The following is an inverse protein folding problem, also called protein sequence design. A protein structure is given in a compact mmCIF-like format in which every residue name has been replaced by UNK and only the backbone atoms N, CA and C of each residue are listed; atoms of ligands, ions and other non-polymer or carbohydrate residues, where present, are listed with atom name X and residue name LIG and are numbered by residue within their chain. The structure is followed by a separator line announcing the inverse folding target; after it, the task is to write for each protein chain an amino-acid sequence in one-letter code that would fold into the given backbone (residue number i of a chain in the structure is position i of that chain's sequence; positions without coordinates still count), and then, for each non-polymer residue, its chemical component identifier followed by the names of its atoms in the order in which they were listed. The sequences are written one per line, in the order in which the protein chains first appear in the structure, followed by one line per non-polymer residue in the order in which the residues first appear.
data_IF_553416209846
#
_entry.id   IF_553416209846
#
_cell.length_a   1.000
_cell.length_b   1.000
_cell.length_c   1.000
_cell.angle_alpha   90.00
_cell.angle_beta   90.00
_cell.angle_gamma   90.00
#
_symmetry.space_group_name_H-M   'P 1'
#
loop_
_entity.id
_entity.type
_entity.pdbx_description
1 polymer ?
#
# COMPACT_ATOMS: atom_id res chain seq x y z
N UNK A 1 -22.82 33.67 -16.72
CA UNK A 1 -22.47 34.84 -16.06
C UNK A 1 -21.66 34.19 -14.97
N UNK A 2 -20.62 34.17 -14.83
CA UNK A 2 -19.85 33.60 -13.49
C UNK A 2 -20.14 34.80 -12.33
N UNK A 3 -20.69 34.73 -11.46
CA UNK A 3 -20.64 36.01 -10.43
C UNK A 3 -19.53 35.77 -9.24
N UNK A 4 -17.94 35.56 -9.67
CA UNK A 4 -16.85 35.97 -8.83
C UNK A 4 -17.27 36.12 -7.29
N UNK A 5 -17.23 35.07 -6.15
CA UNK A 5 -17.36 35.72 -5.24
C UNK A 5 -16.01 36.46 -4.46
N UNK A 6 -16.42 37.92 -3.87
CA UNK A 6 -15.30 38.51 -3.48
C UNK A 6 -14.49 37.59 -2.77
N UNK A 7 -12.90 38.34 -2.42
CA UNK A 7 -12.15 37.48 -1.48
C UNK A 7 -12.52 37.65 0.02
N UNK A 8 -12.79 36.96 0.79
CA UNK A 8 -12.92 37.20 2.02
C UNK A 8 -11.55 38.20 3.10
N UNK A 9 -11.90 38.97 3.09
CA UNK A 9 -10.60 39.97 3.98
C UNK A 9 -10.74 39.51 5.21
N UNK A 10 -9.40 38.64 5.28
CA UNK A 10 -9.15 38.31 6.75
C UNK A 10 -8.56 39.27 7.40
N UNK A 11 -8.97 39.65 8.95
CA UNK A 11 -8.39 40.65 9.39
C UNK A 11 -7.21 40.81 9.60
N UNK A 12 -6.28 41.84 9.50
CA UNK A 12 -4.52 42.08 9.53
C UNK A 12 -4.45 41.64 10.99
N UNK A 13 -5.24 41.77 11.60
CA UNK A 13 -4.73 42.05 13.51
C UNK A 13 -4.79 40.47 14.05
N UNK A 14 -4.96 39.77 13.24
CA UNK A 14 -4.97 38.05 14.07
C UNK A 14 -3.85 37.16 13.60
N UNK A 15 -2.96 37.73 12.86
CA UNK A 15 -1.57 37.13 12.08
C UNK A 15 -0.71 37.76 13.10
N UNK A 16 -0.48 38.99 13.57
CA UNK A 16 0.78 38.93 14.22
C UNK A 16 0.54 38.73 15.47
N UNK A 17 -0.58 38.56 16.39
CA UNK A 17 -0.83 38.06 17.47
C UNK A 17 -0.54 36.49 17.44
N UNK A 18 -1.05 35.85 16.83
CA UNK A 18 -0.93 34.41 16.65
C UNK A 18 0.87 34.05 16.39
N UNK A 19 1.66 35.05 15.45
CA UNK A 19 3.43 34.67 15.13
C UNK A 19 3.96 34.98 16.41
N UNK A 20 3.31 36.28 17.35
CA UNK A 20 3.93 36.18 18.22
C UNK A 20 3.68 35.04 19.60
N UNK A 21 2.68 34.49 19.81
CA UNK A 21 2.27 33.29 20.43
C UNK A 21 2.84 32.20 20.19
N UNK A 22 3.43 32.54 18.80
CA UNK A 22 3.97 30.66 18.29
C UNK A 22 5.12 31.14 18.60
N UNK A 23 5.95 32.18 18.47
CA UNK A 23 7.52 32.49 18.30
C UNK A 23 7.97 32.19 20.63
N UNK A 24 7.09 32.77 21.37
CA UNK A 24 6.99 32.85 22.73
C UNK A 24 6.81 31.08 23.03
N UNK A 25 6.40 30.84 22.21
CA UNK A 25 5.86 28.94 22.43
C UNK A 25 7.65 28.04 22.00
N UNK A 26 7.96 28.45 21.08
CA UNK A 26 8.70 27.80 20.46
C UNK A 26 9.99 27.57 20.98
N UNK A 27 10.25 28.51 21.89
CA UNK A 27 11.77 28.14 23.26
C UNK A 27 11.44 27.05 23.97
N UNK A 28 10.48 26.86 24.62
CA UNK A 28 9.35 26.08 25.92
C UNK A 28 9.45 25.06 24.81
N UNK A 29 8.60 25.16 23.99
CA UNK A 29 8.66 23.66 23.24
C UNK A 29 9.84 23.07 22.84
N UNK A 30 10.95 23.91 22.29
CA UNK A 30 12.63 23.31 21.69
C UNK A 30 12.97 22.64 23.48
N UNK A 31 12.92 22.86 24.29
CA UNK A 31 13.33 22.62 25.43
C UNK A 31 12.88 20.94 26.06
N UNK A 32 10.84 21.53 26.11
CA UNK A 32 10.06 20.23 25.86
C UNK A 32 10.39 19.48 25.25
N UNK A 33 10.86 19.47 23.73
CA UNK A 33 11.35 18.12 22.71
C UNK A 33 12.64 17.57 22.89
N UNK A 34 13.67 18.50 23.67
CA UNK A 34 15.37 18.36 24.02
C UNK A 34 15.06 17.05 25.24
N UNK A 35 13.63 17.09 26.45
CA UNK A 35 14.08 16.35 27.42
C UNK A 35 12.91 15.42 26.92
N UNK A 36 11.93 15.18 26.49
CA UNK A 36 10.87 14.06 26.77
C UNK A 36 10.82 13.59 25.18
N UNK A 37 11.23 14.42 24.09
CA UNK A 37 11.61 14.01 22.78
C UNK A 37 10.40 13.96 21.96
N UNK A 38 10.20 13.71 20.66
CA UNK A 38 8.74 14.12 19.78
C UNK A 38 8.13 12.95 20.11
N UNK A 39 6.83 12.93 20.09
CA UNK A 39 5.51 11.62 20.02
C UNK A 39 6.28 10.72 18.55
N UNK A 40 7.20 10.96 17.78
CA UNK A 40 7.74 9.76 17.51
C UNK A 40 8.90 9.20 17.62
N UNK A 41 10.22 10.32 18.60
CA UNK A 41 10.44 9.45 19.43
C UNK A 41 10.09 7.90 20.08
N UNK A 42 9.19 8.47 20.96
CA UNK A 42 8.34 7.31 21.80
C UNK A 42 8.24 6.48 21.24
N UNK A 43 7.46 6.72 19.62
CA UNK A 43 6.92 5.79 19.28
C UNK A 43 7.41 4.65 18.78
N UNK A 44 9.36 4.97 18.19
CA UNK A 44 10.26 4.58 17.84
C UNK A 44 10.93 4.15 19.28
N UNK A 45 10.84 4.53 20.32
CA UNK A 45 11.38 3.64 21.78
C UNK A 45 10.35 2.34 21.61
N UNK A 46 9.37 2.47 21.45
CA UNK A 46 7.93 1.24 21.34
C UNK A 46 8.54 -0.18 20.47
N UNK A 47 9.02 0.17 19.65
CA UNK A 47 9.57 -0.44 18.69
C UNK A 47 10.56 -1.31 19.13
N UNK A 48 11.79 -0.14 19.37
CA UNK A 48 13.06 -0.98 19.53
C UNK A 48 13.09 -2.16 20.59
N UNK A 49 12.49 -2.66 21.65
CA UNK A 49 12.16 -3.91 22.01
C UNK A 49 11.92 -5.19 21.06
N UNK A 50 11.27 -4.68 19.85
CA UNK A 50 10.64 -5.65 18.67
C UNK A 50 12.41 -5.78 17.85
N UNK A 51 12.62 -4.65 17.22
CA UNK A 51 14.01 -4.81 16.73
C UNK A 51 14.83 -5.36 17.43
N UNK A 52 15.13 -5.39 18.65
CA UNK A 52 16.31 -6.28 19.50
C UNK A 52 16.39 -7.58 19.65
N UNK A 53 14.40 -8.33 19.79
CA UNK A 53 13.98 -9.62 19.34
C UNK A 53 14.60 -9.56 18.17
N UNK A 54 14.40 -8.92 17.01
CA UNK A 54 15.08 -9.34 15.59
C UNK A 54 16.35 -10.02 15.71
N UNK A 55 16.60 -8.47 16.00
CA UNK A 55 18.73 -9.05 16.20
C UNK A 55 18.60 -10.30 16.77
N UNK A 56 18.33 -10.30 17.77
CA UNK A 56 19.22 -11.63 18.95
C UNK A 56 18.66 -12.91 18.38
N UNK A 57 17.61 -12.79 16.94
CA UNK A 57 17.26 -14.42 16.27
C UNK A 57 18.18 -14.50 14.90
N UNK A 58 18.88 -13.29 14.78
CA UNK A 58 19.73 -13.10 13.20
C UNK A 58 20.60 -14.46 13.11
N UNK A 59 21.33 -14.60 14.58
CA UNK A 59 22.01 -15.58 14.48
C UNK A 59 21.55 -16.99 14.07
N UNK A 60 20.34 -17.45 14.53
CA UNK A 60 19.69 -18.43 14.75
C UNK A 60 18.95 -19.15 13.49
N UNK A 61 18.31 -18.25 12.52
CA UNK A 61 18.28 -18.04 11.25
C UNK A 61 19.23 -18.50 10.48
N UNK A 62 20.19 -17.80 10.81
CA UNK A 62 21.60 -17.22 9.28
C UNK A 62 22.44 -18.97 9.64
N UNK A 63 21.88 -19.56 10.40
CA UNK A 63 22.60 -21.09 10.56
C UNK A 63 21.50 -22.17 9.88
N UNK A 64 20.37 -21.47 9.49
CA UNK A 64 19.00 -22.47 8.98
C UNK A 64 19.33 -23.24 7.67
N UNK A 65 19.62 -23.77 6.33
CA UNK A 65 19.67 -24.08 5.18
C UNK A 65 17.85 -23.61 4.97
N UNK A 66 18.39 -23.53 3.51
CA UNK A 66 17.60 -22.75 2.46
C UNK A 66 15.83 -23.46 2.34
N UNK A 67 15.69 -24.73 2.29
CA UNK A 67 15.38 -25.09 2.68
C UNK A 67 14.19 -25.02 3.91
N UNK A 68 15.16 -25.37 4.75
CA UNK A 68 14.52 -24.62 6.30
C UNK A 68 14.36 -23.22 6.21
N UNK A 69 14.48 -22.25 6.08
CA UNK A 69 14.24 -20.69 5.98
C UNK A 69 12.45 -21.05 4.99
N UNK A 70 12.31 -21.87 3.95
CA UNK A 70 11.25 -21.95 3.21
C UNK A 70 10.00 -22.72 3.78
N UNK A 71 10.43 -23.94 4.72
CA UNK A 71 9.92 -24.42 5.79
C UNK A 71 9.18 -23.82 6.70
N UNK A 72 9.73 -22.66 7.68
CA UNK A 72 9.84 -21.88 8.55
C UNK A 72 7.98 -20.71 7.94
N UNK A 73 8.01 -20.77 7.11
CA UNK A 73 6.09 -19.86 6.42
C UNK A 73 5.09 -20.67 6.82
N UNK A 74 5.69 -22.28 6.58
CA UNK A 74 4.45 -23.33 6.55
C UNK A 74 4.38 -23.33 8.40
N UNK A 75 5.34 -23.34 9.22
CA UNK A 75 5.45 -23.28 10.51
C UNK A 75 4.55 -22.42 10.75
N UNK A 76 5.07 -20.96 11.05
CA UNK A 76 4.19 -19.56 10.77
C UNK A 76 2.50 -19.78 10.50
N UNK A 77 1.90 -20.60 9.35
CA UNK A 77 1.07 -20.43 8.76
C UNK A 77 0.34 -21.55 9.46
N UNK A 78 0.98 -22.32 10.22
CA UNK A 78 0.35 -23.39 11.37
C UNK A 78 0.20 -22.63 12.52
N UNK A 79 0.84 -21.84 13.25
CA UNK A 79 0.82 -21.08 14.12
C UNK A 79 -0.11 -20.05 14.33
N UNK A 80 0.16 -19.48 13.66
CA UNK A 80 -1.02 -18.63 12.89
C UNK A 80 -2.48 -19.06 12.90
N UNK A 81 -2.57 -20.50 12.66
CA UNK A 81 -4.36 -20.58 12.60
C UNK A 81 -4.76 -22.29 13.53
N UNK A 82 -3.55 -22.18 14.72
CA UNK A 82 -3.67 -22.67 15.91
C UNK A 82 -4.18 -21.05 16.92
N UNK A 83 -4.37 -19.85 16.24
CA UNK A 83 -4.86 -18.97 17.30
C UNK A 83 -3.24 -18.02 17.66
N UNK A 84 -2.26 -18.21 16.91
CA UNK A 84 -1.52 -16.97 17.42
C UNK A 84 -1.16 -15.96 16.95
N UNK A 85 -1.30 -14.50 17.38
CA UNK A 85 -1.61 -13.88 16.59
C UNK A 85 0.00 -13.03 15.63
N UNK A 86 -0.15 -12.05 15.19
CA UNK A 86 0.95 -11.73 13.65
C UNK A 86 1.86 -10.84 14.52
N UNK A 87 1.65 -10.07 15.68
CA UNK A 87 1.90 -9.35 16.26
C UNK A 87 2.73 -10.09 16.82
N UNK A 88 2.71 -11.18 17.50
CA UNK A 88 3.84 -12.56 18.08
C UNK A 88 4.66 -12.78 17.77
N UNK A 89 4.17 -13.39 16.28
CA UNK A 89 4.99 -13.97 15.30
C UNK A 89 5.89 -13.11 14.36
N UNK A 90 5.76 -12.02 14.69
CA UNK A 90 6.07 -10.50 14.16
C UNK A 90 8.11 -10.92 14.18
N UNK A 91 8.52 -11.12 14.85
CA UNK A 91 10.02 -10.45 15.54
C UNK A 91 10.80 -12.26 14.64
N UNK A 92 10.48 -13.34 14.73
CA UNK A 92 10.82 -14.47 14.15
C UNK A 92 10.27 -14.39 12.38
N UNK A 93 9.04 -14.24 11.80
CA UNK A 93 8.67 -13.79 10.74
C UNK A 93 9.89 -12.80 9.69
N UNK A 94 9.96 -11.23 10.59
CA UNK A 94 10.44 -10.74 10.58
C UNK A 94 12.29 -11.22 9.99
N UNK A 95 13.03 -11.76 11.45
CA UNK A 95 14.39 -12.34 11.09
C UNK A 95 14.34 -13.25 10.22
N UNK A 96 13.57 -14.28 9.85
CA UNK A 96 13.43 -14.98 8.69
C UNK A 96 13.23 -14.49 7.20
N UNK A 97 12.28 -13.35 6.84
CA UNK A 97 12.75 -12.39 6.23
C UNK A 97 14.17 -11.86 5.81
N UNK A 98 14.59 -11.10 6.65
CA UNK A 98 15.90 -10.56 6.56
C UNK A 98 16.99 -11.67 6.25
N UNK A 99 17.03 -12.83 6.82
CA UNK A 99 17.82 -13.70 6.26
C UNK A 99 17.56 -13.76 4.63
N UNK A 100 16.46 -14.43 4.20
CA UNK A 100 15.83 -14.61 3.18
C UNK A 100 16.55 -13.91 1.95
N UNK A 101 16.15 -11.83 2.74
CA UNK A 101 16.61 -10.99 1.60
C UNK A 101 18.21 -11.03 1.22
N UNK A 102 18.73 -10.93 2.50
CA UNK A 102 20.43 -11.33 2.27
C UNK A 102 20.89 -11.81 1.98
N UNK A 103 20.51 -13.92 1.64
CA UNK A 103 20.69 -14.72 0.63
C UNK A 103 20.25 -14.16 -0.99
N UNK A 104 18.87 -13.79 -1.19
CA UNK A 104 18.66 -14.11 -2.48
C UNK A 104 19.01 -12.54 -3.11
N UNK A 105 19.02 -11.60 -2.56
CA UNK A 105 19.46 -9.86 -2.83
C UNK A 105 21.30 -9.62 -2.44
N UNK A 106 21.40 -10.28 -1.84
CA UNK A 106 23.01 -9.90 -1.02
C UNK A 106 22.68 -8.35 0.12
N UNK A 107 20.97 -7.87 0.45
CA UNK A 107 20.59 -7.42 1.29
C UNK A 107 20.37 -7.64 2.56
N UNK A 108 21.15 -7.20 3.51
CA UNK A 108 20.71 -7.33 5.16
C UNK A 108 20.18 -5.91 5.19
N UNK A 109 18.33 -5.97 5.42
CA UNK A 109 17.99 -5.14 6.21
C UNK A 109 18.05 -4.17 7.20
N UNK A 110 18.41 -3.10 7.41
CA UNK A 110 18.72 -2.40 8.98
C UNK A 110 18.01 -2.01 9.76
N UNK A 111 18.36 -1.88 11.27
CA UNK A 111 17.03 -1.78 12.07
C UNK A 111 16.13 -0.64 11.99
N UNK A 112 16.15 0.68 11.34
CA UNK A 112 15.73 1.73 10.83
C UNK A 112 14.39 0.95 10.02
N UNK A 113 15.13 0.07 8.67
CA UNK A 113 14.04 -0.37 8.39
C UNK A 113 12.87 -1.24 8.60
N UNK A 114 13.22 -1.88 9.27
CA UNK A 114 12.69 -3.20 10.26
C UNK A 114 11.46 -1.92 11.20
N UNK A 115 12.15 -0.88 11.62
CA UNK A 115 11.10 -0.05 12.17
C UNK A 115 9.96 0.25 11.20
N UNK A 116 10.28 0.64 10.29
CA UNK A 116 9.46 1.41 9.02
C UNK A 116 8.25 0.08 8.84
N UNK A 117 9.01 -1.07 8.31
CA UNK A 117 8.04 -2.37 8.35
C UNK A 117 6.96 -2.83 9.61
N UNK A 118 7.66 -2.20 10.89
CA UNK A 118 6.67 -2.80 12.01
C UNK A 118 5.41 -1.61 12.28
N UNK A 119 6.01 -0.44 11.43
CA UNK A 119 4.98 0.77 11.74
C UNK A 119 3.65 0.29 10.24
N UNK A 120 4.19 0.10 8.99
CA UNK A 120 3.60 -0.05 8.39
C UNK A 120 2.40 -1.43 8.56
N UNK A 121 3.18 -2.16 9.00
CA UNK A 121 1.63 -3.70 9.43
C UNK A 121 0.79 -3.08 10.56
N UNK A 122 1.29 -2.33 11.47
CA UNK A 122 0.61 -1.43 12.38
C UNK A 122 -0.50 -0.52 11.45
N UNK A 123 -0.56 -0.21 9.78
CA UNK A 123 -1.60 0.56 9.52
C UNK A 123 -1.13 1.88 9.59
N UNK A 124 0.50 2.46 9.96
CA UNK A 124 0.69 3.67 10.03
C UNK A 124 1.31 4.32 8.68
N UNK A 125 1.40 5.43 8.77
CA UNK A 125 2.68 6.14 7.32
C UNK A 125 3.87 6.03 8.02
N UNK A 126 5.07 5.40 7.13
CA UNK A 126 5.97 5.07 7.16
C UNK A 126 6.96 6.16 6.36
N UNK A 127 7.61 7.34 6.61
CA UNK A 127 7.95 8.57 5.83
C UNK A 127 9.48 8.33 5.52
N UNK A 128 10.03 7.74 4.28
CA UNK A 128 11.14 7.48 4.07
C UNK A 128 11.91 8.00 2.73
N UNK A 129 13.76 8.90 2.86
CA UNK A 129 13.98 9.23 1.97
C UNK A 129 14.18 8.44 0.70
N UNK A 130 14.40 8.85 -0.44
CA UNK A 130 14.52 8.46 -1.63
C UNK A 130 16.16 7.51 -1.76
N UNK A 131 16.12 6.47 -1.96
CA UNK A 131 16.92 5.82 -1.88
C UNK A 131 17.32 5.04 -0.54
N UNK A 132 16.30 4.98 0.65
CA UNK A 132 16.44 4.74 1.89
C UNK A 132 15.90 2.99 1.46
N UNK A 133 15.82 2.44 0.55
CA UNK A 133 15.07 1.11 0.30
C UNK A 133 13.60 0.61 1.02
N UNK A 134 12.88 1.72 0.18
CA UNK A 134 11.07 1.48 0.83
C UNK A 134 11.17 0.00 -0.02
N UNK A 135 11.31 -0.30 -1.10
CA UNK A 135 10.74 -1.57 -1.65
C UNK A 135 11.18 -2.76 -0.93
N UNK A 136 12.20 -2.82 -0.16
CA UNK A 136 12.70 -3.64 0.59
C UNK A 136 12.32 -3.95 2.43
N UNK A 137 11.52 -2.33 2.33
CA UNK A 137 11.09 -2.07 3.82
C UNK A 137 9.50 -2.70 3.65
N UNK A 138 8.78 -2.57 2.79
CA UNK A 138 7.92 -2.84 2.34
C UNK A 138 7.57 -5.01 2.18
N UNK A 139 8.49 -5.82 1.97
CA UNK A 139 8.74 -6.85 1.74
C UNK A 139 8.19 -7.34 2.96
N UNK A 140 8.72 -6.82 4.11
CA UNK A 140 8.49 -7.45 5.74
C UNK A 140 6.93 -7.59 6.10
N UNK A 141 6.43 -6.47 6.27
CA UNK A 141 4.80 -6.68 6.79
C UNK A 141 4.07 -7.52 5.40
N UNK A 142 4.32 -7.44 4.04
CA UNK A 142 3.71 -7.82 3.05
C UNK A 142 4.12 -9.69 3.70
N UNK A 143 5.04 -9.89 4.00
CA UNK A 143 5.21 -11.23 3.99
C UNK A 143 4.43 -11.65 5.35
N UNK A 144 4.75 -10.82 6.64
CA UNK A 144 3.85 -11.27 7.72
C UNK A 144 2.44 -11.49 7.26
N UNK A 145 1.78 -10.06 6.59
CA UNK A 145 0.40 -10.34 6.39
C UNK A 145 -0.35 -11.46 5.44
N UNK A 146 0.43 -11.52 4.45
CA UNK A 146 0.64 -13.04 3.77
C UNK A 146 0.39 -14.39 4.34
N UNK A 147 0.64 -14.50 5.78
CA UNK A 147 1.07 -15.54 6.23
C UNK A 147 -1.15 -15.83 6.22
N UNK A 148 -1.59 -14.72 6.46
CA UNK A 148 -3.10 -15.23 6.57
C UNK A 148 -3.72 -15.35 5.05
N UNK A 149 -3.30 -15.47 4.50
CA UNK A 149 -3.74 -16.20 2.55
C UNK A 149 -4.94 -15.49 2.50
N UNK A 150 -5.05 -14.55 2.49
CA UNK A 150 -6.11 -13.52 1.95
C UNK A 150 -5.65 -12.61 1.04
N UNK A 151 -4.37 -12.88 0.57
CA UNK A 151 -3.67 -11.79 -0.29
C UNK A 151 -3.13 -10.18 0.24
N UNK A 152 -2.02 -10.05 -0.23
CA UNK A 152 -1.82 -8.83 -0.09
C UNK A 152 -1.46 -7.91 -1.13
N UNK A 153 -1.91 -6.90 -1.46
CA UNK A 153 -1.69 -5.76 -2.39
C UNK A 153 -0.49 -5.10 -2.02
N UNK A 154 0.43 -4.42 -3.53
CA UNK A 154 1.72 -3.73 -3.03
C UNK A 154 0.99 -3.10 -4.09
N UNK A 155 0.52 -1.41 -3.91
CA UNK A 155 0.29 -0.73 -4.71
C UNK A 155 1.35 1.00 -4.83
N UNK A 156 1.61 0.24 -6.49
CA UNK A 156 2.93 1.52 -6.93
C UNK A 156 2.20 2.27 -8.11
N UNK A 157 2.88 3.30 -7.87
CA UNK A 157 2.12 4.77 -9.59
C UNK A 157 2.36 4.06 -10.73
N UNK A 158 3.03 3.49 -11.24
CA UNK A 158 3.03 3.00 -12.58
C UNK A 158 3.21 1.97 -12.72
N UNK A 159 2.99 0.81 -13.73
CA UNK A 159 2.96 -0.56 -14.21
C UNK A 159 4.99 -1.13 -14.27
N UNK A 160 5.70 0.38 -14.64
CA UNK A 160 7.24 0.01 -14.47
C UNK A 160 6.90 -0.44 -13.10
N UNK A 161 7.27 0.44 -12.32
CA UNK A 161 7.34 0.40 -10.53
C UNK A 161 7.02 -1.07 -10.05
N UNK A 162 5.95 -1.20 -10.73
CA UNK A 162 5.26 -2.89 -10.16
C UNK A 162 5.60 -4.03 -10.71
N UNK A 163 6.25 -4.09 -12.11
CA UNK A 163 6.68 -5.19 -13.00
C UNK A 163 8.29 -4.94 -12.34
N UNK A 164 9.03 -3.93 -11.89
CA UNK A 164 10.22 -4.11 -11.95
C UNK A 164 10.30 -4.55 -10.32
N UNK A 165 10.20 -3.65 -9.31
CA UNK A 165 9.53 -4.33 -7.85
C UNK A 165 8.97 -5.62 -7.37
N UNK A 166 8.03 -6.21 -8.45
CA UNK A 166 7.56 -7.80 -8.15
C UNK A 166 8.96 -8.56 -8.74
N UNK A 167 9.32 -8.19 -9.71
CA UNK A 167 10.29 -8.97 -10.30
C UNK A 167 11.55 -9.28 -8.85
N UNK A 168 12.22 -8.08 -8.90
CA UNK A 168 13.16 -8.16 -7.78
C UNK A 168 12.62 -8.69 -6.96
N UNK A 169 11.60 -8.46 -5.83
CA UNK A 169 11.12 -8.72 -4.68
C UNK A 169 10.47 -10.28 -4.67
N UNK A 170 10.24 -10.86 -5.81
CA UNK A 170 9.72 -11.85 -5.91
C UNK A 170 11.00 -13.17 -5.83
N UNK A 171 12.08 -13.07 -5.81
CA UNK A 171 13.37 -13.42 -5.47
C UNK A 171 13.52 -13.78 -3.96
N UNK A 172 13.15 -13.15 -2.84
CA UNK A 172 12.99 -12.76 -1.74
C UNK A 172 11.70 -13.82 -1.12
N UNK A 173 10.50 -13.36 -2.12
CA UNK A 173 9.24 -14.22 -1.54
C UNK A 173 9.45 -15.43 -1.75
N UNK A 174 9.61 -15.92 -3.36
CA UNK A 174 9.95 -17.32 -3.81
C UNK A 174 10.99 -18.05 -2.76
N UNK A 175 12.32 -17.87 -2.22
CA UNK A 175 13.10 -18.03 -0.91
C UNK A 175 12.60 -18.35 0.66
N UNK A 176 11.20 -17.62 0.72
CA UNK A 176 9.99 -17.82 1.70
C UNK A 176 8.82 -18.87 1.41
N UNK A 177 8.97 -19.50 -0.08
CA UNK A 177 8.32 -20.08 -0.24
C UNK A 177 6.89 -19.18 -0.70
N UNK A 178 6.51 -17.86 -0.71
CA UNK A 178 5.28 -17.31 -0.97
C UNK A 178 5.39 -17.43 -2.68
N UNK A 179 4.21 -16.93 -2.92
CA UNK A 179 3.60 -16.99 -4.44
C UNK A 179 3.69 -15.30 -4.76
N UNK A 180 4.14 -14.74 -6.37
CA UNK A 180 3.88 -13.31 -6.61
C UNK A 180 3.38 -13.10 -7.42
N UNK A 181 2.30 -12.50 -7.65
CA UNK A 181 1.87 -12.03 -9.06
C UNK A 181 1.98 -10.63 -9.09
N UNK A 182 1.66 -10.16 -10.79
CA UNK A 182 1.61 -8.33 -11.59
C UNK A 182 0.33 -8.41 -11.74
N UNK A 183 0.01 -7.61 -11.60
CA UNK A 183 -1.32 -6.65 -12.62
C UNK A 183 -0.94 -5.35 -13.04
N UNK A 184 -1.17 -5.67 -14.54
CA UNK A 184 -0.77 -4.56 -15.58
C UNK A 184 -1.84 -4.47 -16.41
N UNK A 185 -2.03 -3.33 -17.33
CA UNK A 185 -3.02 -2.79 -18.07
C UNK A 185 -2.81 -3.98 -19.19
N UNK A 186 -4.18 -4.06 -19.57
CA UNK A 186 -4.47 -5.47 -21.07
C UNK A 186 -4.12 -6.79 -20.84
N UNK A 187 -4.33 -7.24 -19.40
CA UNK A 187 -4.08 -9.02 -18.52
C UNK A 187 -5.50 -9.09 -19.24
N UNK A 188 -5.45 -10.59 -19.61
CA UNK A 188 -6.56 -11.18 -19.93
C UNK A 188 -7.39 -11.47 -18.74
N UNK A 189 -8.38 -11.85 -18.27
CA UNK A 189 -9.52 -12.03 -17.18
C UNK A 189 -9.16 -12.67 -16.37
N UNK A 190 -7.95 -14.14 -17.19
CA UNK A 190 -7.78 -15.40 -16.28
C UNK A 190 -6.54 -14.86 -15.59
N UNK A 191 -5.43 -14.21 -16.66
CA UNK A 191 -4.54 -13.64 -15.97
C UNK A 191 -4.20 -12.60 -14.65
N UNK A 192 -5.23 -12.34 -14.56
CA UNK A 192 -5.58 -11.06 -13.77
C UNK A 192 -6.31 -12.15 -12.34
N UNK A 193 -7.06 -13.11 -12.70
CA UNK A 193 -7.70 -13.55 -11.65
C UNK A 193 -6.14 -14.37 -10.72
N UNK A 194 -5.07 -15.22 -11.68
CA UNK A 194 -3.92 -16.13 -11.28
C UNK A 194 -2.93 -15.22 -10.48
N UNK A 195 -3.14 -13.68 -11.07
CA UNK A 195 -2.35 -12.76 -10.46
C UNK A 195 -2.60 -12.39 -8.72
N UNK A 196 -4.48 -12.10 -8.77
CA UNK A 196 -4.48 -12.10 -7.94
C UNK A 196 -4.99 -13.43 -6.86
N UNK A 197 -4.81 -14.27 -6.94
CA UNK A 197 -4.52 -15.85 -6.33
C UNK A 197 -3.19 -15.93 -5.45
N UNK A 198 -2.07 -15.07 -6.27
CA UNK A 198 -1.10 -15.08 -4.99
C UNK A 198 -1.13 -14.57 -3.72
N UNK A 199 -0.14 -14.79 -3.09
CA UNK A 199 0.25 -14.50 -1.74
C UNK A 199 0.31 -13.10 -1.51
N UNK A 200 1.26 -12.49 -2.60
CA UNK A 200 1.87 -10.62 -2.53
C UNK A 200 1.13 -10.50 -4.38
N UNK A 201 0.73 -9.36 -4.48
CA UNK A 201 0.20 -8.96 -5.88
C UNK A 201 0.36 -7.61 -5.81
N UNK A 202 1.37 -7.19 -6.63
CA UNK A 202 1.82 -5.73 -6.80
C UNK A 202 1.10 -5.23 -8.47
N UNK A 203 0.48 -3.83 -8.19
CA UNK A 203 -0.25 -3.52 -8.68
C UNK A 203 -0.58 -1.63 -9.00
N UNK A 204 -1.18 -1.24 -9.98
CA UNK A 204 -1.14 0.27 -9.86
C UNK A 204 -2.45 0.68 -8.98
N UNK A 205 -2.96 1.58 -8.61
CA UNK A 205 -3.85 1.83 -8.03
C UNK A 205 -5.07 1.68 -9.17
N UNK A 206 -4.20 2.46 -10.10
CA UNK A 206 -5.73 3.02 -10.98
C UNK A 206 -5.75 0.97 -11.55
N UNK A 207 -5.38 0.05 -11.79
CA UNK A 207 -5.52 -1.30 -12.05
C UNK A 207 -6.88 -1.70 -11.18
N UNK A 208 -6.16 -1.75 -9.48
CA UNK A 208 -6.85 -2.11 -8.43
C UNK A 208 -8.28 -1.78 -8.69
N UNK A 209 -8.46 -0.03 -8.95
CA UNK A 209 -9.77 0.84 -9.14
C UNK A 209 -10.54 -0.03 -10.04
N UNK A 210 -10.00 0.06 -11.31
CA UNK A 210 -10.88 -0.64 -12.26
C UNK A 210 -11.33 -2.01 -12.46
N UNK A 211 -10.15 -2.82 -11.89
CA UNK A 211 -10.59 -4.49 -11.54
C UNK A 211 -11.57 -4.50 -10.55
N UNK A 212 -11.76 -3.47 -9.39
CA UNK A 212 -12.92 -3.58 -8.64
C UNK A 212 -14.15 -3.23 -9.51
N UNK A 213 -14.24 -2.27 -10.09
CA UNK A 213 -15.50 -2.05 -11.12
C UNK A 213 -16.10 -2.98 -11.60
N UNK A 214 -15.14 -3.34 -12.21
CA UNK A 214 -14.85 -5.00 -12.73
C UNK A 214 -15.53 -6.06 -12.49
N UNK A 215 -15.50 -5.69 -11.29
CA UNK A 215 -15.77 -7.31 -10.50
C UNK A 215 -17.37 -7.29 -10.06
N UNK A 216 -17.36 -5.65 -9.92
CA UNK A 216 -18.90 -5.39 -9.13
C UNK A 216 -19.69 -5.39 -10.69
N UNK A 217 -19.42 -5.78 -11.80
CA UNK A 217 -20.22 -5.54 -12.99
C UNK A 217 -20.17 -7.11 -13.37
N UNK A 218 -19.43 -8.35 -12.92
CA UNK A 218 -19.54 -9.95 -12.68
C UNK A 218 -20.48 -10.44 -12.20
N UNK A 219 -21.20 -11.35 -13.34
CA UNK A 219 -22.75 -12.22 -13.37
C UNK A 219 -22.44 -13.33 -11.70
N UNK A 220 -21.20 -13.10 -11.34
CA UNK A 220 -20.97 -14.71 -10.53
C UNK A 220 -20.06 -14.59 -9.80
N UNK A 221 -20.08 -14.80 -8.66
CA UNK A 221 -18.70 -14.26 -7.55
C UNK A 221 -17.83 -15.39 -8.19
N UNK A 222 -17.49 -16.29 -8.81
CA UNK A 222 -16.51 -17.33 -9.17
C UNK A 222 -15.49 -16.46 -9.93
N UNK A 223 -16.40 -15.67 -10.92
CA UNK A 223 -15.55 -14.18 -11.80
C UNK A 223 -14.82 -13.77 -11.37
N UNK A 224 -15.11 -13.10 -10.14
CA UNK A 224 -14.41 -12.13 -9.55
C UNK A 224 -12.56 -12.33 -9.29
N UNK A 225 -12.19 -11.34 -9.97
CA UNK A 225 -10.67 -11.83 -9.48
C UNK A 225 -10.29 -11.32 -8.20
N UNK A 226 -10.55 -9.84 -7.49
CA UNK A 226 -10.41 -9.47 -6.28
C UNK A 226 -11.58 -10.18 -5.36
N UNK A 227 -10.45 -11.36 -4.26
CA UNK A 227 -11.48 -11.70 -3.50
C UNK A 227 -11.76 -11.27 -2.79
N UNK A 228 -10.39 -10.76 -1.96
CA UNK A 228 -10.33 -10.47 -0.36
C UNK A 228 -9.71 -8.71 -0.29
N UNK A 229 -9.87 -8.13 0.14
CA UNK A 229 -9.26 -6.57 0.38
C UNK A 229 -9.07 -6.90 2.11
N UNK A 230 -8.03 -7.40 2.38
CA UNK A 230 -7.05 -7.88 3.16
C UNK A 230 -6.43 -6.49 3.92
N UNK A 231 -5.05 -6.84 3.00
CA UNK A 231 -4.06 -5.54 3.70
C UNK A 231 -3.54 -5.11 1.86
N UNK A 232 -3.38 -3.98 2.33
CA UNK A 232 -2.42 -2.97 1.33
C UNK A 232 -1.08 -1.79 1.55
N UNK A 233 0.07 -2.12 0.56
CA UNK A 233 1.18 -1.32 1.15
C UNK A 233 0.72 -0.49 -0.26
N UNK A 234 0.60 1.02 0.71
CA UNK A 234 0.58 2.23 -0.60
C UNK A 234 1.88 2.70 -0.61
N UNK A 235 2.69 2.76 -1.80
CA UNK A 235 4.05 3.16 -1.94
C UNK A 235 3.18 4.72 -2.64
N UNK A 236 4.27 5.84 -2.44
CA UNK A 236 4.14 7.51 -3.07
C UNK A 236 2.35 7.46 -2.90
N UNK A 237 2.41 7.36 -1.22
CA UNK A 237 1.15 7.68 -0.59
C UNK A 237 0.16 9.25 -1.14
N UNK A 238 1.21 10.33 -0.99
CA UNK A 238 1.03 11.67 -1.39
C UNK A 238 0.60 11.70 -2.80
N UNK A 239 1.20 11.14 -3.79
CA UNK A 239 0.98 10.87 -4.99
C UNK A 239 -0.81 10.37 -5.39
N UNK A 240 -0.62 8.66 -4.54
CA UNK A 240 -1.79 8.48 -5.22
C UNK A 240 -3.16 8.82 -4.15
N UNK A 241 -3.04 9.14 -2.93
CA UNK A 241 -4.33 9.37 -2.24
C UNK A 241 -4.61 10.82 -1.98
N UNK A 242 -3.57 12.23 -2.47
CA UNK A 242 -3.71 13.58 -2.49
C UNK A 242 -3.89 14.29 -3.78
N UNK A 243 -2.82 13.94 -4.20
CA UNK A 243 -2.83 14.22 -6.09
C UNK A 243 -3.88 13.94 -6.97
N UNK A 244 -4.11 12.37 -7.07
CA UNK A 244 -5.14 11.94 -7.93
C UNK A 244 -6.41 11.67 -7.26
N UNK A 245 -6.30 11.91 -5.81
CA UNK A 245 -7.70 11.51 -5.20
C UNK A 245 -9.24 11.44 -5.57
N UNK A 246 -9.35 12.71 -7.07
CA UNK A 246 -10.71 13.07 -7.25
C UNK A 246 -10.29 12.78 -8.48
N UNK A 247 -9.59 12.01 -9.17
CA UNK A 247 -9.48 11.58 -10.39
C UNK A 247 -10.38 10.01 -10.76
N UNK A 248 -11.56 10.80 -10.96
CA UNK A 248 -12.66 9.40 -11.32
C UNK A 248 -11.80 8.51 -12.29
N UNK A 249 -12.53 7.50 -11.88
CA UNK A 249 -12.01 5.87 -12.51
C UNK A 249 -13.70 5.64 -13.14
N UNK A 250 -13.47 5.66 -14.17
CA UNK A 250 -14.77 5.76 -15.32
C UNK A 250 -14.58 4.63 -16.51
N UNK A 251 -15.45 3.17 -16.36
CA UNK A 251 -15.85 2.00 -16.46
C UNK A 251 -17.27 2.69 -17.95
N UNK A 252 -16.81 3.30 -18.93
CA UNK A 252 -17.70 3.32 -20.47
C UNK A 252 -17.71 2.08 -21.28
N UNK A 253 -19.06 1.68 -21.70
CA UNK A 253 -19.45 0.69 -22.49
C UNK A 253 -19.36 1.61 -24.02
N UNK A 254 -19.25 1.26 -25.11
CA UNK A 254 -19.56 1.69 -26.22
C UNK A 254 -20.63 2.19 -26.31
N UNK A 255 -21.18 3.33 -26.78
CA UNK A 255 -22.04 4.42 -26.73
C UNK A 255 -23.26 3.74 -27.86
N UNK A 256 -24.30 3.57 -27.44
CA UNK A 256 -25.05 3.20 -28.32
C UNK A 256 -24.97 4.11 -28.98
N UNK A 257 -25.36 4.45 -30.37
CA UNK A 257 -25.38 5.18 -31.34
C UNK A 257 -27.18 5.51 -31.44
N UNK A 258 -27.62 6.33 -30.84
CA UNK A 258 -28.83 6.99 -30.87
C UNK A 258 -29.11 8.14 -31.77
N UNK A 259 -28.53 8.26 -32.47
CA UNK A 259 -28.42 9.71 -33.50
C UNK A 259 -29.54 9.39 -34.56
N UNK A 260 -30.03 8.15 -34.99
CA UNK A 260 -31.35 8.13 -35.60
C UNK A 260 -32.57 8.42 -34.62
N UNK A 261 -32.45 8.30 -33.39
CA UNK A 261 -33.95 8.51 -32.63
C UNK A 261 -33.39 10.14 -32.34
N UNK A 262 -32.58 10.75 -32.36
CA UNK A 262 -32.32 12.32 -32.07
C UNK A 262 -32.90 13.11 -33.66
N UNK A 263 -32.72 12.47 -34.94
CA UNK A 263 -33.22 12.87 -36.18
C UNK A 263 -34.77 12.56 -36.28
N UNK A 264 -35.04 11.77 -35.58
CA UNK A 264 -36.75 11.54 -35.69
C UNK A 264 -37.39 11.99 -34.69
N UNK A 265 -36.34 12.60 -33.64
CA UNK A 265 -37.10 13.57 -32.91
C UNK A 265 -37.12 15.38 -33.52
N UNK A 266 -36.18 15.13 -33.87
CA UNK A 266 -35.99 16.66 -34.49
C UNK A 266 -36.85 17.29 -35.34
N UNK A 267 -37.42 16.01 -36.21
CA UNK A 267 -38.09 16.24 -37.40
C UNK A 267 -39.52 16.06 -36.66
N UNK A 268 -39.99 15.29 -35.99
CA UNK A 268 -41.16 15.62 -35.08
C UNK A 268 -41.94 16.42 -34.73
N UNK A 269 -40.40 17.12 -33.75
CA UNK A 269 -40.69 18.56 -32.73
C UNK A 269 -41.60 19.01 -33.64
N UNK A 270 -42.33 20.07 -33.13
CA UNK A 270 -42.98 20.95 -33.19
C UNK A 270 -42.28 22.26 -33.34
N UNK A 271 -42.13 22.58 -34.58
CA UNK A 271 -40.92 23.81 -34.63
C UNK A 271 -41.72 25.17 -33.99
N UNK A 272 -40.71 26.43 -33.49
CA UNK A 272 -41.35 27.52 -32.85
C UNK A 272 -42.09 28.34 -33.75
N UNK A 273 -41.70 27.75 -34.75
CA UNK A 273 -42.68 28.60 -36.04
C UNK A 273 -43.63 28.03 -36.33
N UNK A 274 -44.28 27.04 -36.40
CA UNK A 274 -45.80 26.61 -36.36
C UNK A 274 -46.80 26.60 -35.17
N UNK A 275 -46.64 27.59 -34.42
CA UNK A 275 -47.32 28.57 -33.68
C UNK A 275 -47.46 29.60 -33.91
#
# INVERSE_FOLDING_TARGET
LMIRRPPRATPLYSSAASDVYKRQMLGLGKIAKKVFGTPNDRRIREVQAIVENINSLEKDFSLLSDSEITSKTKEFKQRYGEGETLDKLLPEVFANCREAAKRALGLRAFDVQLVGGIFLHRGNISEMKTGEGKTLVATFPAYLNALVGKGVNIVTLNDYLAKRDAEWMSKVYTALGMTTGVVYPQQEDQEKLEAYSCDITYATNNELGFDYLRDNMKPSIDQIAQKHHYFAIVDEVDSILVDEARTPLIISGPAQDRSELYICLLYTSPSPRDS
#
